data_IF_928461005476
#
_entry.id   IF_928461005476
#
_cell.length_a   1.000
_cell.length_b   1.000
_cell.length_c   1.000
_cell.angle_alpha   90.00
_cell.angle_beta   90.00
_cell.angle_gamma   90.00
#
_symmetry.space_group_name_H-M   'P 1'
#
loop_
_entity.id
_entity.type
_entity.pdbx_description
1 polymer ?
#
# COMPACT_ATOMS: atom_id res chain seq x y z
N UNK A 1 41.17 4.58 9.25
CA UNK A 1 40.71 5.76 8.43
C UNK A 1 39.44 4.46 7.81
N UNK A 2 38.93 5.26 7.90
CA UNK A 2 37.01 4.46 7.26
C UNK A 2 37.33 4.19 5.95
N UNK A 3 36.86 2.86 5.65
CA UNK A 3 37.90 1.43 4.20
C UNK A 3 36.18 2.35 3.60
N UNK A 4 36.40 3.14 2.64
CA UNK A 4 35.62 3.51 1.58
C UNK A 4 34.84 2.73 0.68
N UNK A 5 33.53 2.18 0.89
CA UNK A 5 32.59 1.09 0.53
C UNK A 5 32.72 2.12 -1.04
N UNK A 6 32.83 0.75 -2.08
CA UNK A 6 31.97 0.89 -3.05
C UNK A 6 31.29 0.77 -3.60
N UNK A 7 30.22 1.22 -4.23
CA UNK A 7 28.86 0.72 -5.24
C UNK A 7 29.14 -0.06 -5.74
N UNK A 8 28.54 -1.83 -5.70
CA UNK A 8 28.49 -3.19 -5.75
C UNK A 8 28.23 -2.35 -8.06
N UNK A 9 27.87 -1.73 -7.81
CA UNK A 9 26.87 -1.52 -9.47
C UNK A 9 27.80 -0.35 -10.14
N UNK A 10 27.89 0.51 -9.82
CA UNK A 10 28.89 1.57 -10.75
C UNK A 10 30.20 1.69 -10.38
N UNK A 11 30.82 1.38 -9.58
CA UNK A 11 31.62 1.72 -8.97
C UNK A 11 32.11 2.66 -7.84
N UNK A 12 31.42 3.47 -8.42
CA UNK A 12 31.32 4.81 -7.32
C UNK A 12 31.56 4.58 -6.08
N UNK A 13 32.23 5.67 -5.24
CA UNK A 13 32.07 6.05 -3.65
C UNK A 13 31.29 6.72 -2.96
N UNK A 14 30.16 6.68 -3.71
CA UNK A 14 29.02 7.82 -2.92
C UNK A 14 28.02 7.21 -2.09
N UNK A 15 28.08 6.01 -1.61
CA UNK A 15 27.34 5.42 -0.79
C UNK A 15 26.98 6.60 0.66
N UNK A 16 26.37 6.42 0.82
CA UNK A 16 25.65 6.96 2.15
C UNK A 16 23.93 6.55 2.61
N UNK A 17 24.11 7.01 4.30
CA UNK A 17 22.53 6.23 4.51
C UNK A 17 21.24 7.21 4.27
N UNK A 18 20.49 7.02 3.87
CA UNK A 18 19.69 7.83 3.18
C UNK A 18 17.67 7.06 3.70
N UNK A 19 17.27 7.96 4.45
CA UNK A 19 15.41 7.44 4.39
C UNK A 19 15.41 7.06 3.25
N UNK A 20 14.29 6.37 3.38
CA UNK A 20 13.46 5.77 2.19
C UNK A 20 11.83 5.75 2.27
N UNK A 21 11.28 6.36 2.61
CA UNK A 21 9.81 7.21 2.70
C UNK A 21 9.85 7.59 1.45
N UNK A 22 8.82 7.24 0.59
CA UNK A 22 7.94 8.00 -0.38
C UNK A 22 8.87 7.31 -1.57
N UNK A 23 9.38 6.13 -1.27
CA UNK A 23 10.00 5.68 -2.65
C UNK A 23 9.48 4.20 -2.63
N UNK A 24 9.16 3.71 -3.99
CA UNK A 24 8.38 2.26 -4.59
C UNK A 24 9.18 1.42 -3.99
N UNK A 25 8.85 -0.06 -3.58
CA UNK A 25 9.29 -1.11 -3.12
C UNK A 25 8.59 -2.03 -4.16
N UNK A 26 9.25 -3.07 -4.94
CA UNK A 26 8.47 -4.23 -5.17
C UNK A 26 7.91 -5.46 -4.27
N UNK A 27 6.79 -5.33 -3.76
CA UNK A 27 6.38 -6.22 -2.74
C UNK A 27 5.26 -7.99 -3.19
N UNK A 28 6.12 -9.15 -2.55
CA UNK A 28 4.61 -10.17 -3.19
C UNK A 28 4.26 -9.85 -4.55
N UNK A 29 2.70 -9.83 -4.98
CA UNK A 29 1.93 -9.09 -5.75
C UNK A 29 1.77 -8.07 -6.40
N UNK A 30 2.39 -7.21 -5.83
CA UNK A 30 2.60 -5.52 -5.44
C UNK A 30 3.70 -5.15 -6.46
N UNK A 31 3.23 -4.49 -7.50
CA UNK A 31 4.51 -3.86 -8.47
C UNK A 31 5.49 -2.80 -7.69
N UNK A 32 4.61 -2.29 -6.81
CA UNK A 32 4.89 -1.08 -6.38
C UNK A 32 4.29 -0.77 -5.21
N UNK A 33 5.20 -0.82 -4.00
CA UNK A 33 4.12 -0.08 -2.30
C UNK A 33 4.92 0.80 -2.28
N UNK A 34 4.35 1.99 -1.83
CA UNK A 34 5.10 3.28 -1.80
C UNK A 34 5.32 3.94 0.15
N UNK A 35 6.75 3.39 0.51
CA UNK A 35 6.94 2.91 2.02
C UNK A 35 6.21 4.57 2.67
N UNK A 36 5.52 4.56 3.68
CA UNK A 36 4.92 5.29 4.26
C UNK A 36 5.45 5.55 5.67
N UNK A 37 6.84 4.51 6.37
CA UNK A 37 7.71 4.50 7.40
C UNK A 37 9.33 4.68 7.01
N UNK A 38 9.63 5.11 7.89
CA UNK A 38 10.87 5.19 7.82
C UNK A 38 11.82 4.15 8.15
N UNK A 39 12.68 3.84 7.02
CA UNK A 39 13.35 2.61 6.67
C UNK A 39 14.89 3.52 5.93
N UNK A 40 15.88 3.42 6.63
CA UNK A 40 16.80 3.76 6.36
C UNK A 40 18.17 2.83 5.74
N UNK A 41 18.90 2.84 4.58
CA UNK A 41 19.28 2.05 3.83
C UNK A 41 20.54 2.82 3.28
N UNK A 42 21.76 2.11 3.15
CA UNK A 42 23.09 2.92 2.08
C UNK A 42 22.38 3.06 0.65
N UNK A 43 22.40 3.94 0.02
CA UNK A 43 21.95 4.62 -1.36
C UNK A 43 23.21 5.11 -2.35
N UNK A 44 23.54 4.60 -3.49
CA UNK A 44 24.66 5.59 -4.12
C UNK A 44 23.94 6.58 -4.51
N UNK A 45 24.92 7.79 -4.53
CA UNK A 45 24.14 9.25 -5.22
C UNK A 45 24.24 9.01 -6.52
N UNK A 46 25.31 8.27 -6.94
CA UNK A 46 25.09 8.68 -8.57
C UNK A 46 24.49 7.22 -9.29
N UNK A 47 23.90 6.02 -8.72
CA UNK A 47 23.19 5.41 -9.66
C UNK A 47 22.04 5.17 -9.51
N UNK A 48 21.66 5.31 -7.60
CA UNK A 48 20.67 5.11 -6.82
C UNK A 48 20.25 3.47 -6.49
N UNK A 49 21.87 2.72 -6.56
CA UNK A 49 21.39 1.06 -6.15
C UNK A 49 21.16 1.42 -4.61
N UNK A 50 20.45 0.97 -4.21
CA UNK A 50 20.18 0.30 -2.71
C UNK A 50 21.09 -0.63 -2.48
N UNK A 51 21.91 -0.77 -0.91
CA UNK A 51 22.50 -1.66 -0.52
C UNK A 51 21.80 -1.94 0.68
N UNK A 52 21.68 -3.27 0.70
CA UNK A 52 20.31 -3.62 1.85
C UNK A 52 21.63 -4.95 2.95
N UNK A 53 21.66 -4.55 3.74
CA UNK A 53 21.89 -6.20 4.87
C UNK A 53 20.76 -7.21 5.25
N UNK A 54 21.20 -8.44 5.54
CA UNK A 54 20.46 -9.68 5.90
C UNK A 54 19.48 -9.03 6.37
N UNK A 55 19.84 -8.53 7.74
CA UNK A 55 18.67 -7.58 8.70
C UNK A 55 17.56 -6.74 8.19
N UNK A 56 18.12 -5.67 7.15
CA UNK A 56 17.37 -4.50 6.49
C UNK A 56 16.54 -5.01 5.57
N UNK A 57 16.78 -6.39 4.97
CA UNK A 57 15.93 -6.76 4.25
C UNK A 57 14.60 -7.26 4.71
N UNK A 58 14.47 -7.75 5.96
CA UNK A 58 13.95 -8.13 6.85
C UNK A 58 12.91 -6.58 7.54
N UNK A 59 13.44 -6.22 7.50
CA UNK A 59 13.31 -5.00 8.85
C UNK A 59 12.43 -3.32 7.17
N UNK A 60 12.83 -3.97 5.75
CA UNK A 60 11.87 -3.45 4.73
C UNK A 60 10.82 -4.26 4.64
N UNK A 61 10.93 -5.71 4.47
CA UNK A 61 9.71 -6.72 4.39
C UNK A 61 8.88 -6.14 5.24
N UNK A 62 9.11 -5.95 6.62
CA UNK A 62 8.49 -5.77 7.43
C UNK A 62 7.29 -4.51 7.39
N UNK A 63 8.31 -3.04 7.18
CA UNK A 63 7.47 -1.72 6.30
C UNK A 63 7.03 -1.96 5.41
N UNK A 64 7.30 -2.20 4.51
CA UNK A 64 6.18 -2.90 3.62
C UNK A 64 4.84 -2.76 3.48
N UNK A 65 4.88 -4.64 4.59
CA UNK A 65 3.80 -5.45 4.90
C UNK A 65 3.12 -4.09 6.08
N UNK A 66 3.64 -3.44 6.90
CA UNK A 66 2.82 -2.34 7.35
C UNK A 66 2.20 -1.33 7.19
N UNK A 67 3.09 -0.98 5.99
CA UNK A 67 2.84 0.04 4.92
C UNK A 67 1.03 -0.51 4.39
N UNK A 68 1.29 -1.51 3.76
CA UNK A 68 0.00 -1.76 3.45
C UNK A 68 -0.93 -2.57 4.11
N UNK A 69 -1.11 -2.78 4.92
CA UNK A 69 -2.12 -3.06 6.12
C UNK A 69 -2.80 -1.58 6.92
N UNK A 70 -1.67 -0.71 6.89
CA UNK A 70 -1.92 0.62 7.45
C UNK A 70 -2.90 1.20 6.48
N UNK A 71 -2.72 1.53 4.98
CA UNK A 71 -3.08 1.94 4.00
C UNK A 71 -4.64 1.41 3.90
N UNK A 72 -4.72 0.40 4.37
CA UNK A 72 -6.49 -0.10 3.92
C UNK A 72 -7.04 -0.25 5.36
N UNK A 73 -6.55 -0.27 6.83
CA UNK A 73 -7.03 0.09 7.58
C UNK A 73 -7.34 1.85 7.69
N UNK A 74 -6.99 2.26 7.06
CA UNK A 74 -7.37 3.92 6.35
C UNK A 74 -8.27 4.05 5.59
N UNK A 75 -7.82 3.13 4.52
CA UNK A 75 -9.24 3.00 3.60
C UNK A 75 -10.57 2.84 4.17
N UNK A 76 -10.78 1.41 4.40
CA UNK A 76 -11.83 1.12 5.28
C UNK A 76 -12.22 2.19 6.11
N UNK A 77 -11.88 2.62 7.50
CA UNK A 77 -12.09 3.59 8.03
C UNK A 77 -12.61 4.81 7.66
N UNK A 78 -12.08 5.88 6.61
CA UNK A 78 -12.59 6.44 6.07
C UNK A 78 -13.65 6.07 5.32
N UNK A 79 -13.98 5.42 4.59
CA UNK A 79 -14.96 5.04 3.87
C UNK A 79 -16.07 4.43 4.84
N UNK A 80 -16.29 4.01 5.71
CA UNK A 80 -17.10 3.52 6.68
C UNK A 80 -18.07 5.38 7.14
N UNK A 81 -16.60 5.97 7.57
CA UNK A 81 -17.08 7.72 8.06
C UNK A 81 -17.75 8.24 6.87
N UNK A 82 -17.20 8.38 5.86
CA UNK A 82 -17.45 9.31 5.23
C UNK A 82 -18.84 8.45 4.01
N UNK A 83 -18.90 7.26 3.71
CA UNK A 83 -20.62 6.47 3.94
C UNK A 83 -21.50 6.39 4.29
N UNK A 84 -21.21 6.88 5.58
CA UNK A 84 -22.32 6.57 7.25
C UNK A 84 -22.55 5.26 7.05
N UNK A 85 -21.88 4.13 6.46
CA UNK A 85 -22.12 2.85 6.12
C UNK A 85 -21.22 2.13 7.25
N UNK A 86 -21.70 0.46 7.35
CA UNK A 86 -21.38 -0.64 8.15
C UNK A 86 -20.43 -1.26 7.54
N UNK A 87 -19.61 -2.03 8.06
CA UNK A 87 -18.62 -3.14 7.33
C UNK A 87 -19.03 -4.28 6.98
N UNK A 88 -20.50 -4.20 6.98
CA UNK A 88 -21.28 -5.53 6.55
C UNK A 88 -21.62 -4.84 5.37
N UNK A 89 -22.39 -3.71 5.20
CA UNK A 89 -22.50 -3.20 3.87
C UNK A 89 -21.50 -2.81 2.79
N UNK A 90 -20.38 -2.01 3.23
CA UNK A 90 -18.91 -2.21 2.64
C UNK A 90 -19.15 -3.61 2.09
N UNK A 91 -19.27 -4.82 2.77
CA UNK A 91 -18.96 -5.95 1.99
C UNK A 91 -19.99 -6.30 0.99
N UNK A 92 -20.61 -6.20 1.37
CA UNK A 92 -22.21 -6.53 0.24
C UNK A 92 -21.63 -5.55 -0.81
N UNK A 93 -20.93 -4.02 -1.18
CA UNK A 93 -21.08 -3.64 -2.34
C UNK A 93 -19.61 -3.83 -2.77
N UNK A 94 -18.94 -4.29 -2.26
CA UNK A 94 -17.50 -4.97 -2.86
C UNK A 94 -17.23 -6.34 -3.00
N UNK A 95 -17.92 -6.70 -2.93
CA UNK A 95 -18.71 -8.78 -2.96
C UNK A 95 -17.28 -9.36 -2.00
N UNK A 96 -17.07 -8.59 -0.75
CA UNK A 96 -16.33 -9.14 0.34
C UNK A 96 -16.70 -9.70 1.84
N UNK A 97 -16.09 -10.22 2.25
CA UNK A 97 -17.08 -11.18 3.35
C UNK A 97 -16.51 -10.02 4.35
N UNK A 98 -17.73 -10.05 5.54
CA UNK A 98 -17.67 -8.92 6.28
C UNK A 98 -16.55 -9.48 7.70
N UNK A 99 -16.22 -10.74 7.69
CA UNK A 99 -15.23 -11.30 8.49
C UNK A 99 -13.90 -10.93 7.95
N UNK A 100 -13.79 -11.36 6.95
CA UNK A 100 -12.32 -10.53 6.11
C UNK A 100 -12.41 -8.90 5.98
N UNK A 101 -13.29 -8.52 5.85
CA UNK A 101 -12.73 -6.86 6.16
C UNK A 101 -12.71 -6.75 7.30
N UNK A 102 -13.26 -7.01 8.59
CA UNK A 102 -12.74 -7.30 10.15
C UNK A 102 -11.30 -7.19 10.10
N UNK A 103 -11.14 -8.46 9.59
CA UNK A 103 -9.41 -9.06 9.79
C UNK A 103 -8.64 -7.87 8.99
N UNK A 104 -8.97 -7.00 7.85
CA UNK A 104 -8.57 -5.72 7.53
C UNK A 104 -8.62 -5.12 8.07
N UNK A 105 -9.62 -4.39 8.38
CA UNK A 105 -9.50 -3.20 9.78
C UNK A 105 -8.89 -3.41 10.72
N UNK A 106 -8.63 -4.25 11.27
CA UNK A 106 -7.47 -4.49 12.30
C UNK A 106 -6.23 -4.75 12.21
N UNK A 107 -6.25 -4.73 10.55
CA UNK A 107 -4.39 -4.62 10.16
C UNK A 107 -3.89 -6.22 10.65
N UNK A 108 -4.95 -7.22 11.15
CA UNK A 108 -4.45 -8.90 11.07
C UNK A 108 -3.60 -9.35 9.73
N UNK A 109 -4.73 -9.15 8.88
CA UNK A 109 -4.17 -9.66 7.64
C UNK A 109 -3.69 -8.73 6.65
N UNK A 110 -2.58 -9.22 5.76
CA UNK A 110 -2.54 -8.58 4.46
C UNK A 110 -3.18 -8.69 3.46
N UNK A 111 -3.53 -7.37 2.39
CA UNK A 111 -4.43 -7.75 1.64
C UNK A 111 -4.34 -8.44 0.57
N UNK A 112 -4.54 -8.39 -0.06
CA UNK A 112 -3.95 -8.93 -1.73
C UNK A 112 -4.11 -7.87 -2.76
N UNK A 113 -3.35 -7.89 -3.63
CA UNK A 113 -3.64 -6.34 -4.38
C UNK A 113 -4.51 -6.14 -5.21
N UNK A 114 -5.55 -7.63 -5.19
CA UNK A 114 -7.21 -7.32 -6.28
C UNK A 114 -7.52 -6.34 -4.99
N UNK A 115 -7.54 -6.40 -4.21
CA UNK A 115 -8.55 -5.95 -2.68
C UNK A 115 -7.51 -4.31 -2.38
N UNK A 116 -6.56 -4.52 -2.48
CA UNK A 116 -5.91 -3.45 -2.05
C UNK A 116 -5.92 -2.02 -3.08
N UNK A 117 -6.13 -2.21 -4.20
CA UNK A 117 -6.80 -1.54 -5.29
C UNK A 117 -7.81 -1.21 -5.62
N UNK A 118 -9.06 -1.91 -5.23
CA UNK A 118 -10.25 -1.87 -5.15
C UNK A 118 -10.75 -0.78 -4.07
N UNK A 119 -10.05 -1.30 -2.80
CA UNK A 119 -10.26 -0.22 -1.90
C UNK A 119 -9.79 1.34 -1.92
N UNK A 120 -8.52 1.33 -2.84
CA UNK A 120 -8.34 2.26 -2.51
C UNK A 120 -8.96 3.27 -3.92
N UNK A 121 -9.50 2.75 -4.89
CA UNK A 121 -9.99 3.38 -6.14
C UNK A 121 -11.64 3.75 -5.11
N UNK A 122 -12.19 3.48 -4.45
CA UNK A 122 -13.08 3.40 -3.92
C UNK A 122 -13.00 4.85 -1.91
N UNK A 123 -11.90 4.66 -1.87
CA UNK A 123 -11.37 5.73 -1.20
C UNK A 123 -11.26 6.70 -2.14
N UNK A 124 -10.36 7.15 -3.60
CA UNK A 124 -9.85 7.88 -4.05
C UNK A 124 -11.14 8.52 -4.61
N UNK A 125 -12.05 7.92 -4.85
CA UNK A 125 -13.11 8.29 -5.93
C UNK A 125 -14.39 8.32 -5.49
N UNK A 126 -15.27 9.23 -4.90
CA UNK A 126 -16.73 9.29 -4.18
C UNK A 126 -17.43 8.65 -5.07
N UNK A 127 -17.66 8.51 -6.47
CA UNK A 127 -18.10 8.21 -7.47
C UNK A 127 -18.45 6.70 -7.59
N UNK A 128 -17.03 6.17 -7.19
CA UNK A 128 -16.81 4.53 -7.56
C UNK A 128 -17.40 4.09 -6.25
N UNK A 129 -18.20 4.81 -5.03
CA UNK A 129 -18.44 3.99 -3.89
C UNK A 129 -19.85 3.95 -4.43
N UNK A 130 -20.74 4.51 -4.83
CA UNK A 130 -22.51 4.73 -5.47
C UNK A 130 -22.64 3.77 -6.44
N UNK A 131 -20.79 3.94 -7.76
CA UNK A 131 -20.78 2.60 -8.93
C UNK A 131 -21.20 1.33 -8.45
N UNK A 132 -20.12 1.17 -7.48
CA UNK A 132 -20.03 -0.19 -6.54
C UNK A 132 -21.36 -1.04 -6.06
N UNK A 133 -22.19 -0.04 -5.55
CA UNK A 133 -22.96 -0.35 -4.94
C UNK A 133 -24.22 -0.86 -5.87
N UNK A 134 -24.55 -2.38 -5.53
CA UNK A 134 -25.88 -3.33 -6.93
C UNK A 134 -27.02 -3.06 -7.13
N UNK A 135 -27.35 -1.57 -5.66
CA UNK A 135 -28.63 -1.44 -5.34
C UNK A 135 -28.86 -0.16 -5.89
N UNK A 136 -27.62 0.69 -7.16
CA UNK A 136 -27.79 2.00 -7.42
C UNK A 136 -28.44 1.83 -8.62
N UNK A 137 -29.39 1.99 -9.43
CA UNK A 137 -30.31 2.19 -10.55
C UNK A 137 -29.88 3.60 -11.84
N UNK A 138 -28.47 4.24 -11.57
CA UNK A 138 -28.04 5.23 -12.00
C UNK A 138 -28.23 4.87 -13.73
N UNK A 139 -27.71 3.24 -14.15
CA UNK A 139 -27.63 3.01 -15.32
C UNK A 139 -29.18 2.54 -16.26
N UNK A 140 -29.73 3.37 -15.57
CA UNK A 140 -31.44 2.75 -16.35
C UNK A 140 -31.97 4.50 -16.93
N UNK A 141 -31.04 5.56 -16.70
CA UNK A 141 -31.37 7.18 -17.15
C UNK A 141 -30.97 7.50 -18.68
N UNK A 142 -30.00 6.30 -19.22
CA UNK A 142 -29.38 6.76 -20.10
C UNK A 142 -29.70 5.67 -21.63
N UNK A 143 -30.90 4.91 -21.44
CA UNK A 143 -31.24 3.56 -22.14
C UNK A 143 -32.95 3.87 -22.56
N UNK A 144 -33.06 5.32 -22.80
CA UNK A 144 -35.06 5.69 -22.96
C UNK A 144 -34.43 6.82 -23.63
#
# INVERSE_FOLDING_TARGET
MSKKIRCGECGSHQLEEREQIGKPFPFKDYPAVILNRSFSALECRACGNLVVNQKQVRDLDAAIEFTNKDDVVNFITTLLARENTTIKELGNTVGLSREYLSKLKAGETIPKFQTYNMLKVLFSDKNSFKLANPKYDGFRKDIA
#
